data_IF_227901950284
#
_entry.id   IF_227901950284
#
_cell.length_a   1.000
_cell.length_b   1.000
_cell.length_c   1.000
_cell.angle_alpha   90.00
_cell.angle_beta   90.00
_cell.angle_gamma   90.00
#
_symmetry.space_group_name_H-M   'P 1'
#
loop_
_entity.id
_entity.type
_entity.pdbx_description
1 polymer ?
#
# COMPACT_ATOMS: atom_id res chain seq x y z
N UNK A 1 20.97 -3.71 -6.28
CA UNK A 1 20.87 -4.34 -7.13
C UNK A 1 20.67 -4.69 -8.72
N UNK A 2 20.54 -4.84 -9.40
CA UNK A 2 20.16 -4.48 -10.79
C UNK A 2 19.58 -5.64 -11.47
N UNK A 3 18.25 -5.80 -12.04
CA UNK A 3 17.46 -6.76 -12.67
C UNK A 3 18.51 -8.22 -12.86
N UNK A 4 19.62 -7.98 -13.82
CA UNK A 4 20.25 -9.08 -14.47
C UNK A 4 20.99 -9.49 -12.79
N UNK A 5 21.51 -9.08 -11.81
CA UNK A 5 21.68 -9.78 -10.65
C UNK A 5 20.89 -10.66 -9.86
N UNK A 6 19.59 -9.95 -9.50
CA UNK A 6 18.17 -10.73 -9.25
C UNK A 6 18.50 -12.01 -9.69
N UNK A 7 18.51 -12.06 -11.37
CA UNK A 7 17.94 -13.30 -12.23
C UNK A 7 18.85 -14.18 -11.50
N UNK A 8 20.30 -14.25 -11.02
CA UNK A 8 20.95 -15.17 -10.54
C UNK A 8 20.82 -15.60 -8.91
N UNK A 9 19.60 -15.14 -8.66
CA UNK A 9 19.10 -15.66 -7.08
C UNK A 9 18.11 -16.28 -7.15
N UNK A 10 17.44 -16.91 -8.16
CA UNK A 10 16.42 -17.42 -8.59
C UNK A 10 16.72 -18.59 -7.45
N UNK A 11 17.82 -19.55 -6.52
CA UNK A 11 17.46 -20.32 -5.49
C UNK A 11 16.65 -19.80 -4.38
N UNK A 12 17.44 -18.50 -3.98
CA UNK A 12 16.43 -17.42 -2.97
C UNK A 12 15.18 -17.39 -2.91
N UNK A 13 14.61 -16.88 -4.66
CA UNK A 13 12.90 -16.87 -4.53
C UNK A 13 12.10 -18.41 -4.81
N UNK A 14 12.74 -19.07 -5.48
CA UNK A 14 12.49 -21.05 -5.31
C UNK A 14 11.76 -20.69 -3.58
N UNK A 15 12.62 -20.88 -2.91
CA UNK A 15 13.18 -21.05 -1.38
C UNK A 15 11.99 -19.92 -0.49
N UNK A 16 11.64 -18.80 -0.84
CA UNK A 16 11.26 -17.66 0.00
C UNK A 16 9.74 -17.91 -0.23
N UNK A 17 9.02 -18.09 0.91
CA UNK A 17 7.56 -17.52 1.15
C UNK A 17 7.12 -16.46 1.11
N UNK A 18 7.52 -15.28 1.34
CA UNK A 18 7.38 -14.17 1.19
C UNK A 18 8.42 -13.25 0.64
N UNK A 19 8.18 -11.89 0.02
CA UNK A 19 9.19 -10.59 0.10
C UNK A 19 9.55 -9.29 0.71
N UNK A 20 10.54 -8.73 1.22
CA UNK A 20 10.30 -7.81 1.97
C UNK A 20 11.40 -6.49 1.39
N UNK A 21 11.21 -5.85 -0.09
CA UNK A 21 11.65 -4.86 -0.56
C UNK A 21 11.97 -3.58 0.66
N UNK A 22 12.78 -3.38 0.78
CA UNK A 22 12.51 -1.95 1.97
C UNK A 22 12.65 -0.86 0.59
N UNK A 23 11.80 0.34 1.05
CA UNK A 23 11.42 1.34 0.30
C UNK A 23 11.74 2.58 1.09
N UNK A 24 12.61 2.97 2.25
CA UNK A 24 12.81 4.06 3.17
C UNK A 24 13.05 5.42 1.93
N UNK A 25 12.37 6.49 2.51
CA UNK A 25 12.51 7.38 1.53
C UNK A 25 13.26 8.73 1.80
N UNK A 26 14.31 8.95 1.24
CA UNK A 26 15.49 9.24 1.40
C UNK A 26 14.71 11.31 1.70
N UNK A 27 15.24 11.71 2.79
CA UNK A 27 14.97 12.94 2.85
C UNK A 27 14.97 14.39 1.27
N UNK A 28 16.07 13.70 0.61
CA UNK A 28 16.40 14.59 -0.58
C UNK A 28 15.11 14.28 -1.85
N UNK A 29 13.98 13.33 -1.85
CA UNK A 29 13.14 13.00 -2.44
C UNK A 29 11.66 13.55 -1.62
N UNK A 30 12.07 14.23 -0.84
CA UNK A 30 10.49 14.52 0.20
C UNK A 30 9.55 15.47 -0.83
N UNK A 31 8.91 15.18 -0.78
CA UNK A 31 7.69 16.18 -1.77
C UNK A 31 7.45 15.65 -3.24
N UNK A 32 8.62 14.92 -3.94
CA UNK A 32 9.02 15.00 -5.28
C UNK A 32 8.03 14.00 -5.76
N UNK A 33 7.81 14.26 -7.10
CA UNK A 33 7.78 12.85 -7.93
C UNK A 33 8.33 11.83 -8.16
N UNK A 34 9.88 11.72 -7.90
CA UNK A 34 10.48 11.16 -8.07
C UNK A 34 10.48 9.99 -6.79
N UNK A 35 9.94 10.46 -5.81
CA UNK A 35 9.91 9.16 -4.69
C UNK A 35 8.59 8.17 -5.10
N UNK A 36 7.38 8.60 -5.53
CA UNK A 36 6.75 7.52 -6.66
C UNK A 36 7.67 6.46 -7.24
N UNK A 37 8.29 7.13 -7.81
CA UNK A 37 9.18 6.77 -9.36
C UNK A 37 10.16 5.93 -8.47
N UNK A 38 10.69 5.72 -7.07
CA UNK A 38 11.67 4.80 -6.46
C UNK A 38 11.12 3.66 -6.09
N UNK A 39 9.76 4.22 -5.35
CA UNK A 39 8.96 2.98 -4.69
C UNK A 39 8.51 2.46 -5.85
N UNK A 40 7.93 2.79 -6.91
CA UNK A 40 7.71 2.14 -8.10
C UNK A 40 8.24 0.71 -8.76
N UNK A 41 9.20 1.24 -8.92
CA UNK A 41 10.48 0.86 -9.14
C UNK A 41 10.86 -0.76 -8.68
N UNK A 42 11.05 -0.33 -7.09
CA UNK A 42 11.40 -1.38 -6.67
C UNK A 42 10.34 -2.46 -5.87
N UNK A 43 9.38 -1.86 -6.08
CA UNK A 43 7.90 -2.85 -5.70
C UNK A 43 7.46 -3.75 -6.98
N UNK A 44 7.95 -2.67 -8.13
CA UNK A 44 7.91 -3.97 -9.60
C UNK A 44 8.74 -4.88 -9.98
N UNK A 45 10.19 -4.71 -8.90
CA UNK A 45 11.28 -5.28 -9.09
C UNK A 45 10.44 -6.33 -8.62
N UNK A 46 10.28 -6.29 -6.88
CA UNK A 46 9.85 -7.83 -6.18
C UNK A 46 8.23 -8.42 -6.52
N UNK A 47 7.68 -7.82 -7.60
CA UNK A 47 6.59 -8.36 -8.02
C UNK A 47 6.96 -9.02 -9.49
N UNK A 48 7.82 -8.64 -10.17
CA UNK A 48 9.18 -9.65 -11.31
C UNK A 48 9.54 -11.07 -10.55
N UNK A 49 10.23 -10.83 -9.57
CA UNK A 49 11.11 -11.80 -9.02
C UNK A 49 10.29 -12.93 -8.30
N UNK A 50 9.47 -12.12 -7.74
CA UNK A 50 8.07 -13.03 -6.55
C UNK A 50 7.37 -14.10 -7.65
N UNK A 51 7.17 -13.64 -9.25
CA UNK A 51 6.51 -14.75 -10.22
C UNK A 51 7.77 -15.14 -11.10
N UNK A 52 9.30 -15.12 -11.07
CA UNK A 52 10.14 -16.08 -11.47
C UNK A 52 9.52 -17.66 -11.38
N UNK A 53 9.68 -17.91 -10.55
CA UNK A 53 9.52 -19.97 -9.85
C UNK A 53 8.16 -19.84 -10.52
N UNK A 54 7.61 -19.50 -11.18
CA UNK A 54 5.88 -20.12 -11.94
C UNK A 54 5.05 -20.90 -10.96
N UNK A 55 5.37 -20.52 -9.70
CA UNK A 55 4.49 -21.32 -9.05
C UNK A 55 2.67 -20.90 -8.93
N UNK A 56 2.13 -21.69 -9.07
CA UNK A 56 0.12 -21.49 -9.27
C UNK A 56 -0.46 -19.91 -8.47
N UNK A 57 0.78 -19.21 -7.64
CA UNK A 57 0.77 -18.03 -7.01
C UNK A 57 1.65 -17.19 -6.88
N UNK A 58 1.56 -15.73 -6.54
CA UNK A 58 3.06 -15.29 -6.32
C UNK A 58 2.94 -15.04 -5.04
N UNK A 59 4.02 -14.86 -4.17
CA UNK A 59 4.49 -14.92 -2.88
C UNK A 59 4.28 -13.41 -2.45
N UNK A 60 3.42 -13.25 -1.19
CA UNK A 60 2.94 -12.01 -0.75
C UNK A 60 4.08 -10.86 -0.77
N UNK A 61 4.18 -9.70 -0.95
CA UNK A 61 5.24 -8.98 -0.14
C UNK A 61 5.17 -7.67 0.11
N UNK A 62 5.30 -7.77 1.24
CA UNK A 62 5.46 -6.77 2.33
C UNK A 62 6.30 -6.10 2.07
N UNK A 63 6.16 -4.74 1.95
CA UNK A 63 7.32 -3.64 1.33
C UNK A 63 7.48 -2.96 2.91
N UNK A 64 8.66 -2.60 3.36
CA UNK A 64 9.20 -2.54 4.18
C UNK A 64 9.44 -0.87 4.01
N UNK A 65 8.66 -0.14 5.37
CA UNK A 65 8.92 1.72 5.53
C UNK A 65 8.98 2.37 6.42
N UNK A 66 9.29 3.61 6.56
CA UNK A 66 9.17 3.94 7.96
C UNK A 66 8.66 4.94 7.67
N UNK A 67 8.00 5.73 9.36
CA UNK A 67 7.36 6.76 9.66
C UNK A 67 8.22 8.31 9.30
N UNK A 68 9.89 7.88 9.01
CA UNK A 68 10.61 8.74 9.19
C UNK A 68 11.38 8.65 7.95
N UNK A 69 11.60 9.91 6.98
CA UNK A 69 12.88 9.66 6.03
C UNK A 69 13.72 9.12 6.85
N UNK A 70 14.34 8.26 5.34
CA UNK A 70 15.29 7.16 5.69
C UNK A 70 16.99 8.32 6.31
N UNK A 71 17.94 7.77 7.22
CA UNK A 71 18.09 7.91 8.08
C UNK A 71 18.17 9.49 8.74
N UNK A 72 17.09 9.75 9.43
CA UNK A 72 16.47 10.58 10.09
C UNK A 72 16.04 10.52 11.03
N UNK A 73 15.72 10.90 12.19
CA UNK A 73 15.13 10.71 13.61
C UNK A 73 13.99 12.21 14.11
N UNK A 74 14.17 12.85 13.30
CA UNK A 74 12.73 13.97 13.39
C UNK A 74 12.31 14.66 12.18
N UNK A 75 12.42 13.84 11.36
CA UNK A 75 11.47 14.44 9.78
C UNK A 75 10.84 13.14 9.40
N UNK A 76 9.48 13.62 10.07
CA UNK A 76 8.40 12.66 9.26
C UNK A 76 8.04 12.60 7.92
N UNK A 77 7.71 11.40 7.42
CA UNK A 77 6.83 11.62 5.88
C UNK A 77 5.97 12.10 5.73
N UNK A 78 5.73 13.42 5.08
CA UNK A 78 4.66 14.02 4.84
C UNK A 78 3.28 13.11 4.34
N UNK A 79 1.84 13.22 4.33
CA UNK A 79 1.13 12.67 3.51
C UNK A 79 1.37 12.37 2.29
N UNK A 80 1.81 13.16 1.18
CA UNK A 80 2.37 13.47 0.31
C UNK A 80 3.13 11.78 -0.13
N UNK A 81 4.43 12.14 0.68
CA UNK A 81 5.20 10.82 0.81
C UNK A 81 4.94 9.81 0.89
N UNK A 82 3.63 9.65 2.25
CA UNK A 82 2.67 8.47 2.58
C UNK A 82 1.87 7.64 0.88
N UNK A 83 1.77 8.87 0.24
CA UNK A 83 0.88 8.24 -0.57
C UNK A 83 2.06 8.08 -1.88
N UNK A 84 3.47 8.47 -1.75
CA UNK A 84 4.31 7.97 -2.74
C UNK A 84 4.65 6.76 -1.94
N UNK A 85 5.03 6.29 -1.33
CA UNK A 85 5.18 5.01 -0.26
C UNK A 85 4.24 4.18 -0.13
N UNK A 86 3.30 3.83 1.09
CA UNK A 86 2.44 2.83 1.92
C UNK A 86 1.43 2.71 -0.04
N UNK A 87 0.66 4.30 -0.25
CA UNK A 87 -0.55 4.05 -1.59
C UNK A 87 0.27 3.49 -2.79
N UNK A 88 1.86 4.08 -3.35
CA UNK A 88 2.16 3.20 -4.32
C UNK A 88 2.64 2.02 -4.05
N UNK A 89 2.71 1.29 -3.23
CA UNK A 89 3.03 -0.10 -2.79
C UNK A 89 1.86 -0.91 -3.11
N UNK A 90 0.62 0.07 -2.31
CA UNK A 90 -0.93 -0.69 -2.28
C UNK A 90 -1.51 -0.56 -3.80
N UNK A 91 -0.94 0.64 -4.62
CA UNK A 91 -1.75 0.40 -5.97
C UNK A 91 -1.16 -0.73 -6.82
N UNK A 92 0.39 -1.19 -6.33
CA UNK A 92 1.06 -1.98 -7.63
C UNK A 92 1.03 -2.98 -6.75
N UNK A 93 0.01 -3.74 -5.71
CA UNK A 93 -0.85 -5.14 -5.11
C UNK A 93 0.37 -5.92 -4.31
N UNK A 94 1.11 -4.75 -3.05
CA UNK A 94 1.64 -4.92 -2.16
C UNK A 94 0.47 -5.67 -1.86
N UNK A 95 0.96 -7.10 -0.22
CA UNK A 95 0.18 -7.43 0.39
C UNK A 95 0.08 -6.85 1.35
N UNK A 96 0.51 -5.66 1.72
CA UNK A 96 1.33 -5.00 3.07
C UNK A 96 2.49 -4.50 3.54
N UNK A 97 2.28 -3.31 4.29
CA UNK A 97 3.43 -2.55 4.54
C UNK A 97 4.57 -3.11 5.76
N UNK A 98 5.09 -3.22 6.18
CA UNK A 98 5.59 -3.23 7.45
C UNK A 98 6.51 -1.85 7.45
N UNK A 99 5.83 -1.52 8.75
CA UNK A 99 6.18 -0.18 9.34
C UNK A 99 6.95 -0.45 10.18
N UNK A 100 8.73 0.14 10.13
CA UNK A 100 9.91 -0.08 10.95
C UNK A 100 10.08 1.42 11.51
N UNK A 101 11.00 1.02 12.91
CA UNK A 101 11.20 2.22 13.76
C UNK A 101 12.52 1.59 14.25
N UNK A 102 13.25 2.33 14.58
CA UNK A 102 14.95 1.66 14.96
C UNK A 102 14.72 2.76 16.53
N UNK A 103 15.69 1.89 17.53
CA UNK A 103 15.82 2.13 18.71
C UNK A 103 16.18 3.64 18.99
N UNK A 104 16.66 3.93 17.77
CA UNK A 104 17.67 5.34 17.82
C UNK A 104 16.61 6.61 17.33
N UNK A 105 15.36 6.62 16.48
CA UNK A 105 14.32 6.95 16.72
C UNK A 105 13.25 7.55 17.32
N UNK A 106 13.67 6.92 18.81
CA UNK A 106 12.14 7.13 19.45
C UNK A 106 12.91 6.72 21.18
N UNK A 107 14.05 7.35 20.98
CA UNK A 107 14.57 7.71 22.66
C UNK A 107 14.79 8.14 23.93
N UNK A 108 13.98 8.94 23.46
CA UNK A 108 13.60 9.46 24.36
C UNK A 108 12.25 10.79 24.50
N UNK A 109 11.81 11.26 25.76
CA UNK A 109 9.95 11.32 25.57
C UNK A 109 9.92 12.84 24.43
N UNK A 110 10.61 13.57 24.36
CA UNK A 110 10.13 14.43 22.90
C UNK A 110 9.69 13.44 21.62
N UNK A 111 10.93 12.63 21.47
CA UNK A 111 10.76 12.07 20.29
C UNK A 111 9.57 10.90 20.29
N UNK A 112 9.18 10.55 21.20
CA UNK A 112 8.12 9.49 21.11
C UNK A 112 6.84 10.41 21.05
N UNK A 113 6.72 11.74 21.31
CA UNK A 113 5.50 12.64 21.85
C UNK A 113 5.70 13.49 20.54
N UNK A 114 6.54 13.18 19.68
CA UNK A 114 6.37 13.68 18.17
C UNK A 114 5.94 12.43 17.38
N UNK A 115 6.76 11.22 17.74
CA UNK A 115 5.73 10.19 17.05
C UNK A 115 4.16 10.04 17.04
N UNK A 116 4.03 10.59 18.73
CA UNK A 116 2.42 10.07 18.88
C UNK A 116 1.42 10.87 18.25
N UNK A 117 2.04 11.94 17.94
CA UNK A 117 1.33 13.36 17.40
C UNK A 117 1.63 13.27 15.73
N UNK A 118 2.61 12.56 15.03
CA UNK A 118 2.09 12.50 14.02
C UNK A 118 1.27 10.96 13.49
N UNK A 119 1.13 10.27 13.90
CA UNK A 119 0.33 9.31 14.15
C UNK A 119 -0.64 9.42 14.05
N UNK A 120 -1.16 10.52 15.15
CA UNK A 120 -2.97 10.61 15.28
C UNK A 120 -3.33 11.46 14.40
N UNK A 121 -2.31 12.42 13.83
CA UNK A 121 -2.69 13.77 12.52
C UNK A 121 -2.88 13.19 11.19
N UNK A 122 -1.60 12.32 10.93
CA UNK A 122 -1.15 12.24 9.67
C UNK A 122 -1.25 10.92 9.53
N UNK A 123 -0.85 10.41 9.68
CA UNK A 123 -0.25 8.86 9.63
C UNK A 123 -1.57 8.01 9.56
N UNK A 124 -1.94 8.05 10.83
CA UNK A 124 -2.99 6.91 11.25
C UNK A 124 -4.24 6.95 10.43
N UNK A 125 -5.02 8.52 10.12
CA UNK A 125 -6.18 9.06 9.35
C UNK A 125 -5.60 8.15 7.71
N UNK A 126 -4.28 8.45 7.14
CA UNK A 126 -3.89 8.30 5.78
C UNK A 126 -4.11 6.67 5.33
N UNK A 127 -3.31 5.79 6.69
CA UNK A 127 -3.35 4.01 6.68
C UNK A 127 -4.64 3.82 6.48
N UNK A 128 -5.65 4.55 7.43
CA UNK A 128 -7.27 4.25 7.53
C UNK A 128 -7.94 4.10 6.08
N UNK A 129 -7.47 4.72 5.45
CA UNK A 129 -8.14 5.22 4.23
C UNK A 129 -7.73 4.06 3.33
N UNK A 130 -6.20 3.80 3.12
CA UNK A 130 -5.46 3.47 2.01
C UNK A 130 -6.37 2.33 2.17
N UNK A 131 -5.61 1.19 3.57
CA UNK A 131 -6.52 -0.17 3.50
C UNK A 131 -8.10 0.19 3.46
N UNK A 132 -8.73 0.78 3.96
CA UNK A 132 -10.16 0.88 3.60
C UNK A 132 -10.63 0.57 2.25
N UNK A 133 -9.68 1.59 1.39
CA UNK A 133 -10.02 1.41 0.09
C UNK A 133 -9.79 -0.09 -0.74
N UNK A 134 -8.61 -0.21 -0.24
CA UNK A 134 -8.15 -1.07 -0.66
C UNK A 134 -8.99 -2.88 -0.50
N UNK A 135 -9.94 -2.78 0.94
CA UNK A 135 -10.70 -3.58 1.87
C UNK A 135 -11.90 -3.57 0.67
N UNK A 136 -12.57 -2.30 0.35
CA UNK A 136 -13.51 -1.97 -0.62
C UNK A 136 -13.53 -2.60 -2.17
N UNK A 137 -12.23 -2.25 -2.57
CA UNK A 137 -11.83 -2.58 -3.99
C UNK A 137 -12.04 -3.79 -4.26
N UNK A 138 -11.17 -4.39 -3.21
CA UNK A 138 -10.92 -6.35 -3.26
C UNK A 138 -12.36 -6.85 -2.89
N UNK A 139 -13.49 -6.01 -2.04
CA UNK A 139 -15.36 -6.12 -2.18
C UNK A 139 -15.66 -6.60 -3.64
N UNK A 140 -16.08 -5.07 -3.96
CA UNK A 140 -16.63 -4.35 -5.14
C UNK A 140 -16.36 -5.09 -6.64
N UNK A 141 -14.43 -5.36 -6.92
CA UNK A 141 -14.41 -5.37 -8.38
C UNK A 141 -13.74 -6.95 -8.38
N UNK A 142 -13.48 -7.46 -7.06
CA UNK A 142 -12.21 -8.77 -6.70
C UNK A 142 -13.01 -9.77 -6.25
N UNK A 143 -14.50 -9.67 -6.41
CA UNK A 143 -15.76 -10.79 -5.50
C UNK A 143 -15.12 -10.99 -4.06
N UNK A 144 -14.27 -10.26 -2.82
CA UNK A 144 -13.14 -10.43 -1.98
C UNK A 144 -12.36 -11.76 -2.36
N UNK A 145 -12.30 -12.31 -3.13
CA UNK A 145 -11.10 -13.36 -3.59
C UNK A 145 -9.67 -12.69 -4.37
N UNK A 146 -9.43 -11.42 -4.22
CA UNK A 146 -7.94 -10.95 -4.97
C UNK A 146 -7.99 -9.29 -4.67
N UNK A 147 -7.13 -9.41 -4.59
CA UNK A 147 -6.63 -7.72 -4.38
C UNK A 147 -6.36 -6.63 -5.78
N UNK A 148 -7.03 -5.70 -5.29
CA UNK A 148 -7.10 -4.88 -6.73
C UNK A 148 -5.05 -4.30 -7.03
N UNK A 149 -5.68 -4.42 -8.32
CA UNK A 149 -3.82 -3.83 -8.82
C UNK A 149 -3.80 -2.96 -10.01
N UNK A 150 -3.00 -1.93 -9.96
CA UNK A 150 -2.83 -1.13 -10.98
C UNK A 150 -2.68 -1.56 -12.55
N UNK A 151 -3.84 -1.60 -13.28
CA UNK A 151 -3.60 -1.80 -14.98
C UNK A 151 -2.36 -1.36 -15.52
N UNK A 152 -2.09 0.00 -15.47
CA UNK A 152 -1.27 0.47 -16.12
C UNK A 152 -0.16 1.09 -14.67
N UNK A 153 0.93 0.05 -14.91
CA UNK A 153 2.20 0.41 -13.76
C UNK A 153 2.57 1.75 -13.90
N UNK A 154 2.57 2.53 -14.88
CA UNK A 154 3.27 3.91 -14.80
C UNK A 154 2.25 5.15 -14.96
N UNK A 155 1.09 5.01 -14.41
CA UNK A 155 -0.19 6.09 -14.08
C UNK A 155 -0.03 5.82 -12.92
N UNK A 156 -0.98 7.11 -12.69
CA UNK A 156 -1.16 7.71 -11.07
C UNK A 156 -2.16 7.64 -10.31
N UNK A 157 -2.35 6.81 -10.31
CA UNK A 157 -4.22 6.28 -9.76
C UNK A 157 -3.75 5.27 -8.35
N UNK A 158 -4.05 6.21 -7.31
CA UNK A 158 -3.95 5.03 -6.18
C UNK A 158 -5.47 4.58 -5.46
N UNK A 159 -5.13 4.13 -4.31
CA UNK A 159 -6.53 3.01 -3.62
C UNK A 159 -6.58 4.35 -2.40
N UNK A 160 -7.92 5.23 -2.84
CA UNK A 160 -7.64 6.12 -1.80
C UNK A 160 -9.61 5.99 -1.88
N UNK A 161 -10.29 6.16 -0.78
CA UNK A 161 -11.34 6.75 -0.56
C UNK A 161 -12.04 8.35 -0.94
N UNK A 162 -12.67 8.32 -1.58
CA UNK A 162 -13.35 9.59 -1.62
C UNK A 162 -13.50 10.65 -0.41
N UNK A 163 -13.42 11.69 -0.03
CA UNK A 163 -13.39 12.59 1.15
C UNK A 163 -14.80 12.91 1.26
N UNK A 164 -15.14 12.77 -0.09
CA UNK A 164 -16.32 13.95 0.28
C UNK A 164 -17.45 12.77 0.28
N UNK A 165 -17.63 11.60 0.25
CA UNK A 165 -18.68 10.52 0.38
C UNK A 165 -18.14 9.34 1.72
N UNK A 166 -17.08 9.43 2.19
CA UNK A 166 -16.32 9.26 2.77
C UNK A 166 -15.86 9.46 4.20
N UNK A 167 -16.17 9.09 5.48
CA UNK A 167 -15.74 9.60 6.71
C UNK A 167 -14.84 9.15 7.16
N UNK A 168 -13.37 9.11 7.91
CA UNK A 168 -12.46 8.31 8.52
C UNK A 168 -12.37 8.84 9.88
N UNK A 169 -13.33 7.69 11.03
CA UNK A 169 -13.83 7.75 12.11
C UNK A 169 -12.94 7.37 13.01
N UNK A 170 -12.70 7.59 14.44
CA UNK A 170 -12.15 7.55 15.36
C UNK A 170 -12.99 6.49 16.63
N UNK A 171 -13.17 5.04 16.65
CA UNK A 171 -14.20 4.87 17.17
C UNK A 171 -13.58 3.49 18.16
N UNK A 172 -13.62 3.39 19.67
CA UNK A 172 -12.98 2.30 20.11
C UNK A 172 -11.45 1.95 20.02
N UNK A 173 -10.88 3.20 20.10
CA UNK A 173 -9.47 3.37 20.05
C UNK A 173 -8.81 2.55 18.28
N UNK A 174 -10.11 2.35 17.20
CA UNK A 174 -9.93 1.77 16.08
C UNK A 174 -10.39 3.07 15.36
N UNK A 175 -9.67 3.08 14.11
CA UNK A 175 -10.28 3.46 12.79
C UNK A 175 -11.14 2.71 12.11
N UNK A 176 -12.54 3.91 11.84
CA UNK A 176 -13.31 3.00 10.77
C UNK A 176 -13.50 4.00 9.69
N UNK A 177 -13.84 3.53 8.42
CA UNK A 177 -14.28 4.52 7.30
C UNK A 177 -15.79 4.06 7.03
N UNK A 178 -16.94 5.18 7.01
CA UNK A 178 -18.11 5.16 7.11
C UNK A 178 -18.70 5.84 5.54
N UNK A 179 -19.09 4.82 4.61
CA UNK A 179 -19.51 5.60 3.66
C UNK A 179 -20.36 4.83 2.56
N UNK A 180 -20.52 5.84 1.48
CA UNK A 180 -20.96 5.09 0.42
C UNK A 180 -20.36 5.30 -1.42
N UNK A 181 -19.97 4.95 -1.98
CA UNK A 181 -18.76 5.02 -2.83
C UNK A 181 -19.98 5.38 -4.30
N UNK A 182 -19.52 6.31 -4.59
CA UNK A 182 -20.37 7.04 -5.82
C UNK A 182 -20.27 5.84 -7.27
N UNK A 183 -20.81 6.08 -8.46
CA UNK A 183 -21.11 5.42 -9.73
C UNK A 183 -19.79 5.87 -10.19
N UNK A 184 -19.29 6.98 -9.98
CA UNK A 184 -17.96 7.54 -10.71
C UNK A 184 -16.68 6.80 -9.90
N UNK A 185 -16.62 6.98 -8.53
CA UNK A 185 -15.20 6.44 -8.05
C UNK A 185 -15.22 4.49 -8.84
N UNK A 186 -16.31 4.00 -8.41
CA UNK A 186 -16.63 2.69 -8.95
C UNK A 186 -16.10 2.59 -10.24
N UNK A 187 -16.30 3.37 -11.34
CA UNK A 187 -15.73 3.25 -12.31
C UNK A 187 -14.39 3.72 -12.58
N UNK A 188 -14.33 4.69 -11.65
CA UNK A 188 -12.75 5.08 -11.95
C UNK A 188 -12.07 3.90 -11.50
N UNK A 189 -12.07 3.37 -10.61
CA UNK A 189 -11.46 1.87 -10.33
C UNK A 189 -11.75 0.73 -11.33
N UNK A 190 -12.42 0.33 -11.93
CA UNK A 190 -12.78 -0.21 -13.07
C UNK A 190 -11.75 -0.49 -14.36
N UNK A 191 -11.77 1.24 -14.14
CA UNK A 191 -11.13 1.72 -15.18
C UNK A 191 -9.42 1.78 -15.27
N UNK A 192 -8.89 2.10 -13.58
CA UNK A 192 -7.88 1.57 -13.77
C UNK A 192 -6.78 0.06 -12.84
N UNK A 193 -8.01 -0.59 -12.49
CA UNK A 193 -7.72 -1.35 -11.59
C UNK A 193 -8.58 -2.89 -12.02
N UNK A 194 -7.27 -4.02 -11.94
CA UNK A 194 -7.39 -5.25 -12.09
C UNK A 194 -7.31 -6.32 -10.94
N UNK A 195 -7.75 -7.71 -11.23
CA UNK A 195 -7.84 -8.08 -10.19
C UNK A 195 -6.36 -9.05 -10.27
N UNK A 196 -5.80 -9.31 -8.74
CA UNK A 196 -4.76 -10.85 -8.69
C UNK A 196 -5.45 -11.37 -7.20
N UNK A 197 -5.41 -12.86 -7.31
CA UNK A 197 -6.50 -13.68 -7.07
C UNK A 197 -5.45 -14.19 -5.80
N UNK A 198 -6.04 -14.16 -4.34
CA UNK A 198 -5.27 -15.01 -3.64
C UNK A 198 -4.95 -16.39 -3.97
N UNK A 199 -4.02 -17.06 -3.41
CA UNK A 199 -3.49 -18.61 -3.11
C UNK A 199 -5.24 -19.19 -3.00
N UNK A 200 -5.19 -20.24 -3.97
CA UNK A 200 -6.77 -21.05 -4.34
C UNK A 200 -7.69 -20.78 -4.52
N UNK A 201 -7.55 -19.14 -4.75
CA UNK A 201 -9.15 -18.37 -5.29
C UNK A 201 -9.19 -18.20 -6.72
N UNK A 202 -10.62 -18.34 -7.47
CA UNK A 202 -10.54 -17.68 -8.58
C UNK A 202 -11.42 -16.40 -8.32
N UNK A 203 -10.41 -15.48 -9.13
CA UNK A 203 -11.53 -14.21 -9.16
C UNK A 203 -11.29 -13.11 -10.71
N UNK A 204 -12.27 -12.29 -10.67
CA UNK A 204 -12.05 -11.87 -12.15
C UNK A 204 -12.84 -9.74 -11.68
N UNK A 205 -11.82 -8.82 -12.78
CA UNK A 205 -12.79 -7.75 -12.50
C UNK A 205 -14.37 -7.90 -12.91
N UNK A 206 -14.97 -7.70 -11.32
CA UNK A 206 -16.56 -7.77 -11.80
C UNK A 206 -16.81 -6.99 -11.01
N UNK A 207 -17.60 -5.79 -11.38
CA UNK A 207 -18.62 -4.98 -10.39
C UNK A 207 -19.48 -5.28 -9.99
N UNK A 208 -19.29 -4.84 -8.13
CA UNK A 208 -20.29 -5.28 -7.39
C UNK A 208 -20.64 -3.93 -6.76
N UNK A 209 -21.97 -3.21 -6.79
CA UNK A 209 -21.97 -2.04 -6.46
C UNK A 209 -23.30 -1.79 -5.09
N UNK A 210 -22.38 -1.38 -4.18
CA UNK A 210 -22.93 -1.62 -2.89
C UNK A 210 -24.27 -0.35 -2.62
N UNK A 211 -25.19 -1.24 -2.12
CA UNK A 211 -26.39 -0.23 -2.15
C UNK A 211 -26.74 0.43 -0.87
N UNK A 212 -25.98 0.18 0.43
CA UNK A 212 -25.64 0.25 1.48
C UNK A 212 -24.84 0.95 1.59
N UNK A 213 -24.67 1.61 3.31
CA UNK A 213 -23.51 2.30 3.45
C UNK A 213 -22.49 1.18 4.00
N UNK A 214 -20.98 1.61 3.60
CA UNK A 214 -20.27 0.43 4.27
C UNK A 214 -19.43 1.24 5.66
N UNK A 215 -19.37 0.07 6.05
CA UNK A 215 -18.53 0.28 7.89
C UNK A 215 -17.09 -0.77 7.39
N UNK A 216 -16.14 -0.12 6.85
CA UNK A 216 -14.68 -0.88 6.84
C UNK A 216 -14.16 -0.54 8.21
N UNK A 217 -13.51 -1.68 8.91
CA UNK A 217 -12.35 -1.65 9.78
C UNK A 217 -11.31 -2.16 10.00
#
# INVERSE_FOLDING_TARGET
MTQKQNNKLMWLWERSTALFPSVYLHKSLKNSPKAALFVRNRVQEAVRVAAMPKRPYTVPIYVFSRPLYRDQTKAFETQMDLVNTVGESAALGASGVVMWGGTKDYNNKAACQSLSEYLSSTFNPYIANVTAAAMLCSNVLCQSHGRCVRKNYNSSEYLHLNPTYFSILRAGGRYIAVGLPTASDLNAWVENFTCQCYAGWSCAPELKRPTRIQVIK
#
